data_IF_107237567442
#
_entry.id   IF_107237567442
#
_cell.length_a   1.000
_cell.length_b   1.000
_cell.length_c   1.000
_cell.angle_alpha   90.00
_cell.angle_beta   90.00
_cell.angle_gamma   90.00
#
_symmetry.space_group_name_H-M   'P 1'
#
loop_
_entity.id
_entity.type
_entity.pdbx_description
1 polymer ?
#
# COMPACT_ATOMS: atom_id res chain seq x y z
N UNK A 1 16.48 -10.60 5.24
CA UNK A 1 15.30 -10.65 5.18
C UNK A 1 14.77 -9.30 4.10
N UNK A 2 15.24 -8.01 4.95
CA UNK A 2 14.80 -6.81 4.34
C UNK A 2 16.15 -6.48 3.97
N UNK A 3 15.99 -5.88 2.67
CA UNK A 3 17.10 -4.70 2.13
C UNK A 3 16.55 -3.59 1.92
N UNK A 4 17.79 -1.96 2.45
CA UNK A 4 17.05 -1.21 2.39
C UNK A 4 17.12 -0.11 0.86
N UNK A 5 17.73 -0.90 0.31
CA UNK A 5 17.24 -0.56 -1.36
C UNK A 5 15.91 -0.99 -1.52
N UNK A 6 14.85 -1.46 -1.12
CA UNK A 6 13.90 -1.74 -1.11
C UNK A 6 13.28 -0.61 -1.01
N UNK A 7 13.23 0.63 0.02
CA UNK A 7 13.10 1.41 0.93
C UNK A 7 11.89 2.15 -0.07
N UNK A 8 12.85 2.83 -1.33
CA UNK A 8 11.91 3.74 -2.07
C UNK A 8 10.55 2.73 -3.02
N UNK A 9 10.67 1.68 -3.01
CA UNK A 9 10.25 0.88 -3.56
C UNK A 9 8.74 0.95 -2.38
N UNK A 10 8.95 0.60 -1.44
CA UNK A 10 7.99 0.30 -0.57
C UNK A 10 7.32 1.77 0.11
N UNK A 11 7.63 2.75 -0.17
CA UNK A 11 7.16 3.92 0.51
C UNK A 11 6.63 4.31 -0.58
N UNK A 12 6.81 3.78 -2.11
CA UNK A 12 6.37 4.80 -3.17
C UNK A 12 4.78 4.08 -2.91
N UNK A 13 5.18 2.62 -3.36
CA UNK A 13 3.87 2.00 -3.14
C UNK A 13 2.81 1.97 -2.07
N UNK A 14 3.44 2.10 -0.90
CA UNK A 14 2.68 2.34 0.48
C UNK A 14 2.02 3.95 0.13
N UNK A 15 2.50 4.96 -0.73
CA UNK A 15 2.28 6.31 -0.84
C UNK A 15 0.62 6.34 -1.94
N UNK A 16 0.72 5.33 -3.29
CA UNK A 16 -0.13 5.03 -3.98
C UNK A 16 -0.64 4.38 -3.83
N UNK A 17 -0.79 3.09 -3.13
CA UNK A 17 -1.79 1.98 -2.77
C UNK A 17 -3.53 2.63 -3.63
N UNK A 18 -3.71 4.13 -2.53
CA UNK A 18 -5.05 4.11 -3.23
C UNK A 18 -5.30 5.53 -4.00
N UNK A 19 -3.97 5.44 -4.89
CA UNK A 19 -3.99 6.40 -6.29
C UNK A 19 -5.41 6.58 -7.10
N UNK A 20 -5.78 5.42 -7.22
CA UNK A 20 -7.09 5.09 -8.21
C UNK A 20 -8.36 5.12 -7.61
N UNK A 21 -8.64 5.68 -6.64
CA UNK A 21 -9.70 5.44 -5.72
C UNK A 21 -10.43 7.13 -6.50
N UNK A 22 -12.02 6.87 -7.31
CA UNK A 22 -12.51 8.01 -7.19
C UNK A 22 -13.70 8.65 -6.26
N UNK A 23 -14.85 9.31 -6.83
CA UNK A 23 -15.29 9.72 -5.05
C UNK A 23 -16.72 8.23 -5.06
N UNK A 24 -16.47 7.82 -3.61
CA UNK A 24 -17.52 6.79 -3.47
C UNK A 24 -16.84 5.41 -3.97
N UNK A 25 -15.71 5.85 -4.53
CA UNK A 25 -15.14 4.23 -5.08
C UNK A 25 -15.80 3.22 -5.26
N UNK A 26 -16.40 2.32 -4.19
CA UNK A 26 -16.95 0.86 -4.15
C UNK A 26 -18.09 1.15 -4.50
N UNK A 27 -19.11 2.02 -4.51
CA UNK A 27 -20.52 2.33 -4.86
C UNK A 27 -20.08 2.68 -6.42
N UNK A 28 -19.23 3.66 -6.95
CA UNK A 28 -19.10 3.78 -8.50
C UNK A 28 -18.71 2.32 -9.13
N UNK A 29 -17.72 1.50 -8.63
CA UNK A 29 -16.97 0.24 -9.14
C UNK A 29 -18.46 -0.24 -9.85
N UNK A 30 -19.68 -0.84 -8.67
CA UNK A 30 -20.83 -1.68 -8.69
C UNK A 30 -21.70 -0.85 -10.07
N UNK A 31 -21.82 0.68 -9.80
CA UNK A 31 -22.64 1.18 -10.72
C UNK A 31 -21.74 0.95 -11.87
N UNK A 32 -20.72 1.45 -12.43
CA UNK A 32 -20.05 1.37 -13.42
C UNK A 32 -19.09 0.38 -13.94
N UNK A 33 -18.72 -0.52 -13.33
CA UNK A 33 -18.06 -1.37 -13.34
C UNK A 33 -16.69 -1.39 -13.74
N UNK A 34 -16.18 -0.71 -12.93
CA UNK A 34 -15.01 -0.03 -12.71
C UNK A 34 -14.25 -0.48 -12.08
N UNK A 35 -12.45 -0.89 -11.44
CA UNK A 35 -11.95 -1.06 -10.92
C UNK A 35 -10.74 -0.25 -10.51
N UNK A 36 -11.05 0.46 -9.11
CA UNK A 36 -9.86 1.18 -8.34
C UNK A 36 -8.42 0.82 -8.87
N UNK A 37 -8.76 -0.23 -8.70
CA UNK A 37 -7.00 -1.16 -8.59
C UNK A 37 -6.28 -0.72 -10.07
N UNK A 38 -7.42 -1.35 -11.23
CA UNK A 38 -7.11 -0.43 -12.92
C UNK A 38 -6.70 0.78 -12.87
N UNK A 39 -7.11 1.54 -12.27
CA UNK A 39 -6.96 2.94 -12.54
C UNK A 39 -5.48 3.28 -11.62
N UNK A 40 -5.36 2.61 -10.51
CA UNK A 40 -4.06 2.86 -10.31
C UNK A 40 -2.95 2.71 -10.93
N UNK A 41 -3.10 1.61 -11.63
CA UNK A 41 -2.22 0.95 -12.76
C UNK A 41 -1.62 1.99 -13.70
N UNK A 42 -3.40 2.57 -14.38
CA UNK A 42 -3.55 3.43 -15.59
C UNK A 42 -2.40 4.76 -15.38
N UNK A 43 -2.48 4.89 -13.63
CA UNK A 43 -2.39 6.37 -13.65
C UNK A 43 -0.83 6.32 -12.98
N UNK A 44 -0.64 5.25 -12.60
CA UNK A 44 0.96 4.73 -12.26
C UNK A 44 2.15 4.68 -13.54
N UNK A 45 1.83 4.14 -15.03
CA UNK A 45 1.91 3.29 -15.44
C UNK A 45 1.92 4.29 -16.81
N UNK A 46 1.02 4.69 -16.86
CA UNK A 46 0.36 5.82 -18.23
C UNK A 46 1.22 7.46 -18.48
N UNK A 47 0.90 7.75 -19.11
CA UNK A 47 1.83 9.32 -19.43
C UNK A 47 1.02 10.21 -18.49
N UNK A 48 1.34 10.38 -16.85
CA UNK A 48 0.99 10.86 -15.96
C UNK A 48 2.05 11.71 -15.17
N UNK A 49 1.73 12.54 -14.64
CA UNK A 49 3.15 13.50 -13.60
C UNK A 49 3.67 12.30 -12.74
N UNK A 50 2.61 11.39 -12.14
CA UNK A 50 3.09 10.63 -11.11
C UNK A 50 4.44 9.27 -11.76
N UNK A 51 3.97 8.99 -12.83
CA UNK A 51 4.75 8.23 -14.15
C UNK A 51 6.16 8.86 -14.34
N UNK A 52 6.27 10.18 -14.77
CA UNK A 52 7.47 10.93 -14.87
C UNK A 52 8.16 11.19 -13.72
N UNK A 53 7.49 11.31 -12.24
CA UNK A 53 8.48 11.51 -11.52
C UNK A 53 9.16 9.87 -11.17
N UNK A 54 8.68 9.16 -10.88
CA UNK A 54 8.87 7.63 -10.49
C UNK A 54 9.89 7.18 -11.33
N UNK A 55 10.14 7.47 -12.88
CA UNK A 55 10.77 6.93 -13.67
C UNK A 55 11.94 7.91 -13.31
N UNK A 56 12.44 9.18 -12.76
CA UNK A 56 13.41 9.78 -12.19
C UNK A 56 14.34 8.82 -11.34
N UNK A 57 13.58 7.55 -10.93
CA UNK A 57 14.05 6.73 -9.72
C UNK A 57 15.15 5.83 -10.47
N UNK A 58 14.28 5.64 -12.01
CA UNK A 58 15.03 4.68 -12.77
C UNK A 58 13.89 4.20 -13.62
N UNK A 59 14.02 3.94 -14.89
CA UNK A 59 13.05 3.37 -16.03
C UNK A 59 11.88 2.59 -15.85
N UNK A 60 11.85 1.52 -15.10
CA UNK A 60 11.10 0.57 -14.73
C UNK A 60 10.52 0.49 -12.95
N UNK A 61 10.86 1.63 -12.77
CA UNK A 61 10.48 1.73 -11.38
C UNK A 61 8.77 1.88 -11.11
N UNK A 62 7.91 2.67 -12.15
CA UNK A 62 6.87 2.80 -12.17
C UNK A 62 5.90 1.58 -12.12
N UNK A 63 6.81 0.10 -13.23
CA UNK A 63 6.13 -0.68 -13.25
C UNK A 63 6.31 -1.58 -11.81
N UNK A 64 7.47 -1.36 -11.24
CA UNK A 64 8.21 -2.07 -10.06
C UNK A 64 6.63 -1.75 -8.70
N UNK A 65 6.79 -0.38 -8.82
CA UNK A 65 5.62 -0.06 -7.74
C UNK A 65 4.16 -0.42 -8.52
N UNK A 66 3.45 -0.17 -9.20
CA UNK A 66 2.18 -0.97 -10.04
C UNK A 66 2.32 -2.68 -9.52
N UNK A 67 3.66 -3.53 -10.21
CA UNK A 67 3.51 -5.10 -9.37
C UNK A 67 3.29 -4.94 -7.94
N UNK A 68 4.39 -4.10 -7.11
CA UNK A 68 3.49 -4.39 -5.28
C UNK A 68 2.28 -4.03 -5.05
N UNK A 69 1.62 -3.07 -5.80
CA UNK A 69 0.36 -2.92 -5.62
C UNK A 69 -0.93 -3.92 -6.31
N UNK A 70 -0.53 -4.26 -7.13
CA UNK A 70 -1.09 -5.71 -7.47
C UNK A 70 -0.95 -6.91 -7.24
N UNK A 71 0.28 -6.78 -6.60
CA UNK A 71 0.81 -8.23 -5.49
C UNK A 71 1.60 -8.74 -6.41
N UNK A 72 1.76 -8.59 -7.46
CA UNK A 72 2.53 -9.56 -8.40
C UNK A 72 3.79 -9.22 -9.01
N UNK A 73 4.43 -8.54 -7.86
CA UNK A 73 6.13 -8.10 -7.32
C UNK A 73 6.45 -9.20 -6.80
N UNK A 74 8.08 -9.97 -7.13
CA UNK A 74 9.04 -11.09 -6.53
C UNK A 74 8.72 -10.80 -5.02
N UNK A 75 9.18 -9.66 -4.39
CA UNK A 75 9.11 -9.28 -3.73
C UNK A 75 8.19 -8.85 -2.73
N UNK A 76 7.58 -10.69 -1.93
CA UNK A 76 6.26 -10.53 -1.14
C UNK A 76 6.35 -10.19 0.40
N UNK A 77 7.92 -9.11 0.97
CA UNK A 77 7.92 -8.76 2.04
C UNK A 77 7.30 -7.31 1.58
N UNK A 78 7.99 -7.05 0.52
CA UNK A 78 7.17 -5.56 0.68
C UNK A 78 5.93 -5.99 -0.06
N UNK A 79 4.96 -6.32 -0.56
CA UNK A 79 3.86 -6.55 -0.62
C UNK A 79 3.36 -6.51 0.87
N UNK A 80 3.21 -7.86 1.59
CA UNK A 80 3.03 -7.83 2.75
C UNK A 80 3.06 -6.59 3.88
N UNK A 81 3.75 -5.73 3.88
CA UNK A 81 4.05 -4.40 4.54
C UNK A 81 3.22 -3.71 3.94
N UNK A 82 2.03 -3.53 2.69
CA UNK A 82 1.29 -2.62 1.93
C UNK A 82 -0.48 -3.31 2.02
N UNK A 83 -0.29 -4.53 1.72
CA UNK A 83 -1.59 -5.43 1.40
C UNK A 83 -0.85 -7.15 2.61
N UNK A 84 -1.67 -7.12 3.71
CA UNK A 84 -1.39 -8.03 4.16
C UNK A 84 -2.69 -8.44 5.51
N UNK A 85 -3.05 -8.96 6.08
CA UNK A 85 -3.73 -8.79 7.43
C UNK A 85 -3.33 -7.89 8.10
N UNK A 86 -2.29 -7.51 8.42
CA UNK A 86 -1.64 -6.49 9.53
C UNK A 86 -0.16 -5.87 8.30
N UNK A 87 -1.38 -5.11 7.53
CA UNK A 87 -0.62 -3.62 6.90
C UNK A 87 -0.23 -2.62 7.42
N UNK A 88 0.53 -1.51 6.69
CA UNK A 88 0.58 -0.38 6.76
C UNK A 88 -0.83 0.40 6.79
N UNK A 89 -1.71 0.35 5.57
CA UNK A 89 -3.09 0.94 5.55
C UNK A 89 -3.79 0.26 6.74
N UNK A 90 -4.47 -0.65 6.47
CA UNK A 90 -5.25 -1.09 8.10
C UNK A 90 -4.86 -0.47 9.04
N UNK A 91 -3.19 -0.15 9.28
CA UNK A 91 -3.31 0.22 10.59
C UNK A 91 -3.98 1.72 10.88
N UNK A 92 -3.58 2.09 9.45
CA UNK A 92 -3.86 3.72 9.37
C UNK A 92 -5.61 3.99 9.35
N UNK A 93 -5.97 3.44 8.31
CA UNK A 93 -7.35 3.73 8.40
C UNK A 93 -8.38 3.29 9.54
N UNK A 94 -7.81 2.11 10.56
CA UNK A 94 -8.18 1.77 11.60
C UNK A 94 -8.63 3.06 12.53
N UNK A 95 -7.04 3.00 13.17
CA UNK A 95 -7.15 4.46 13.86
C UNK A 95 -7.60 5.76 13.29
N UNK A 96 -7.11 6.15 11.85
CA UNK A 96 -7.50 7.43 11.78
C UNK A 96 -9.17 7.18 11.56
N UNK A 97 -9.85 6.22 11.03
CA UNK A 97 -11.38 6.40 11.34
C UNK A 97 -12.23 6.36 12.71
N UNK A 98 -11.36 5.77 13.65
CA UNK A 98 -11.73 5.28 15.16
C UNK A 98 -11.51 6.88 15.73
N UNK A 99 -10.53 7.88 15.56
CA UNK A 99 -10.38 8.85 15.66
C UNK A 99 -11.16 10.49 15.21
N UNK A 100 -11.67 9.84 13.96
CA UNK A 100 -12.87 11.18 13.25
C UNK A 100 -13.92 10.86 13.44
N UNK A 101 -14.11 9.50 13.31
CA UNK A 101 -15.87 9.25 14.27
C UNK A 101 -15.96 8.99 15.92
N UNK A 102 -14.52 9.43 16.56
CA UNK A 102 -14.99 9.44 18.14
C UNK A 102 -15.32 7.82 18.89
N UNK A 103 -14.71 7.05 18.17
CA UNK A 103 -15.22 5.59 18.38
C UNK A 103 -14.04 4.88 18.97
N UNK A 104 -14.20 4.94 20.46
CA UNK A 104 -13.13 4.65 21.45
C UNK A 104 -12.36 2.78 21.48
N UNK A 105 -13.50 2.17 21.02
CA UNK A 105 -13.06 0.99 20.68
C UNK A 105 -12.22 0.19 19.75
N UNK A 106 -12.05 0.88 18.57
CA UNK A 106 -10.87 0.57 17.59
C UNK A 106 -9.57 0.99 17.82
N UNK A 107 -9.29 1.81 19.17
CA UNK A 107 -7.72 2.30 19.28
C UNK A 107 -6.99 1.34 19.88
N UNK A 108 -5.65 0.57 19.01
CA UNK A 108 -5.33 -0.44 19.30
C UNK A 108 -3.58 0.49 19.11
N UNK A 109 -2.71 -0.41 20.85
CA UNK A 109 -1.53 0.39 20.41
C UNK A 109 -0.76 0.35 19.14
N UNK A 110 0.15 0.81 18.94
CA UNK A 110 0.48 0.89 17.24
C UNK A 110 1.99 0.68 17.77
N UNK A 111 2.55 1.32 19.31
CA UNK A 111 3.87 0.99 19.47
C UNK A 111 4.12 -0.23 19.67
N UNK A 112 2.98 -0.99 20.20
CA UNK A 112 3.38 -2.67 20.80
C UNK A 112 3.97 -3.01 19.29
N UNK A 113 2.57 -3.19 18.69
CA UNK A 113 2.35 -3.45 17.03
C UNK A 113 4.10 -3.63 16.63
N UNK A 114 4.24 -2.27 16.04
CA UNK A 114 5.84 -1.80 15.29
C UNK A 114 6.75 -2.67 16.52
N UNK A 115 7.10 -2.97 17.96
CA UNK A 115 8.18 -3.40 18.24
C UNK A 115 8.17 -4.89 18.58
N UNK A 116 7.12 -5.63 17.83
CA UNK A 116 6.88 -7.11 17.84
C UNK A 116 7.08 -7.48 16.48
N UNK A 117 6.61 -6.60 15.53
CA UNK A 117 6.89 -6.89 13.92
C UNK A 117 8.21 -7.40 13.40
N UNK A 118 8.49 -8.29 12.88
CA UNK A 118 9.85 -9.01 12.27
C UNK A 118 9.56 -9.14 10.62
N UNK A 119 10.27 -8.58 10.47
CA UNK A 119 10.33 -9.39 8.70
C UNK A 119 11.33 -10.87 8.76
N UNK A 120 10.80 -11.27 7.66
CA UNK A 120 10.80 -12.70 7.65
C UNK A 120 11.10 -12.74 5.72
N UNK A 121 11.71 -13.70 5.18
CA UNK A 121 11.65 -13.73 3.66
C UNK A 121 10.41 -13.36 2.96
N UNK A 122 9.09 -13.58 3.74
CA UNK A 122 8.03 -13.88 2.74
C UNK A 122 6.82 -12.35 3.02
N UNK A 123 7.16 -12.49 4.54
CA UNK A 123 6.00 -11.41 5.38
C UNK A 123 6.40 -10.92 6.21
N UNK A 124 5.92 -10.01 6.93
CA UNK A 124 6.17 -9.60 8.70
C UNK A 124 5.09 -10.57 9.26
N UNK A 125 5.83 -10.42 10.04
CA UNK A 125 5.28 -11.20 11.19
C UNK A 125 5.50 -10.81 12.60
N UNK A 126 4.33 -11.59 13.59
CA UNK A 126 4.27 -10.76 14.90
C UNK A 126 4.96 -11.93 16.01
N UNK A 127 6.35 -11.33 16.53
CA UNK A 127 7.20 -11.80 17.52
C UNK A 127 6.04 -12.50 18.88
N UNK A 128 5.77 -13.73 19.13
CA UNK A 128 5.28 -14.37 20.50
C UNK A 128 5.98 -13.70 21.76
#
# INVERSE_FOLDING_TARGET
>A
AWNDEDRPLALCAALLHDLGHGPFSHCFEKIFGTDHEEYTQAIITGDTEVNAVLSRVHPNFPEEVAEVINKTHPNKLVISMISSQIDADRMDYLQRDAYYTGVSYGSFDMERILRLMRPTENEVMIKE
#
